data_IF_113806719687
#
_entry.id   IF_113806719687
#
_cell.length_a   1.000
_cell.length_b   1.000
_cell.length_c   1.000
_cell.angle_alpha   90.00
_cell.angle_beta   90.00
_cell.angle_gamma   90.00
#
_symmetry.space_group_name_H-M   'P 1'
#
loop_
_entity.id
_entity.type
_entity.pdbx_description
1 polymer ?
#
# COMPACT_ATOMS: atom_id res chain seq x y z
N UNK A 1 -4.34 26.22 -32.58
CA UNK A 1 -3.84 24.91 -33.72
C UNK A 1 -5.24 23.77 -33.30
N UNK A 2 -5.74 23.54 -34.21
CA UNK A 2 -6.91 22.47 -34.19
C UNK A 2 -6.42 21.78 -34.60
N UNK A 3 -5.01 20.71 -34.20
CA UNK A 3 -4.62 19.71 -34.85
C UNK A 3 -5.57 18.47 -34.45
N UNK A 4 -7.02 18.69 -35.50
CA UNK A 4 -7.37 17.21 -36.10
C UNK A 4 -6.90 16.56 -37.19
N UNK A 5 -6.63 15.42 -36.83
CA UNK A 5 -6.36 14.11 -37.66
C UNK A 5 -7.52 12.74 -38.26
N UNK A 6 -7.58 12.74 -39.14
CA UNK A 6 -7.93 12.10 -39.19
C UNK A 6 -7.67 10.02 -39.24
N UNK A 7 -8.14 9.11 -38.62
CA UNK A 7 -7.65 7.63 -38.93
C UNK A 7 -9.03 6.93 -39.79
N UNK A 8 -8.47 6.89 -40.99
CA UNK A 8 -9.06 5.76 -41.84
C UNK A 8 -8.28 4.67 -42.69
N UNK A 9 -8.79 3.54 -42.57
CA UNK A 9 -8.08 2.27 -43.12
C UNK A 9 -8.38 2.78 -45.08
N UNK A 10 -9.05 3.67 -45.58
CA UNK A 10 -8.92 3.92 -46.81
C UNK A 10 -8.27 5.14 -46.86
N UNK A 11 -7.53 5.45 -47.58
CA UNK A 11 -6.44 6.38 -48.04
C UNK A 11 -7.32 7.52 -48.66
N UNK A 12 -7.86 6.73 -49.58
CA UNK A 12 -8.98 7.85 -50.88
C UNK A 12 -9.81 8.31 -50.09
N UNK A 13 -10.14 8.29 -49.09
CA UNK A 13 -11.38 9.12 -48.60
C UNK A 13 -10.94 10.94 -47.92
N UNK A 14 -12.20 11.55 -49.28
CA UNK A 14 -11.09 13.36 -48.98
C UNK A 14 -12.13 13.54 -47.73
N UNK A 15 -11.24 14.32 -46.82
CA UNK A 15 -11.73 14.39 -45.57
C UNK A 15 -11.39 15.89 -45.63
N UNK A 16 -11.70 17.01 -44.47
CA UNK A 16 -11.65 18.58 -44.20
C UNK A 16 -9.57 18.28 -43.01
N UNK A 17 -9.53 17.03 -42.58
CA UNK A 17 -8.89 17.00 -42.23
C UNK A 17 -7.20 15.88 -42.65
N UNK A 18 -6.14 16.11 -42.07
CA UNK A 18 -5.31 15.36 -42.39
C UNK A 18 -5.71 13.79 -41.86
N UNK A 19 -5.45 13.36 -43.32
CA UNK A 19 -5.22 11.38 -42.74
C UNK A 19 -4.01 11.12 -41.98
N UNK A 20 -4.01 10.52 -41.33
CA UNK A 20 -2.74 10.08 -40.64
C UNK A 20 -2.03 9.11 -41.65
N UNK A 21 -1.04 8.89 -41.55
CA UNK A 21 -0.17 7.60 -42.52
C UNK A 21 0.24 6.63 -41.56
N UNK A 22 1.03 5.60 -42.20
CA UNK A 22 1.02 4.73 -41.63
C UNK A 22 2.46 4.25 -40.50
N UNK A 23 3.27 5.40 -40.85
CA UNK A 23 4.40 5.04 -40.30
C UNK A 23 4.38 6.34 -39.06
N UNK A 24 3.31 7.14 -39.41
CA UNK A 24 2.89 8.32 -38.61
C UNK A 24 2.07 8.30 -36.84
N UNK A 25 2.55 8.75 -36.24
CA UNK A 25 1.81 8.48 -34.84
C UNK A 25 1.11 9.70 -34.20
N UNK A 26 -0.13 9.03 -33.79
CA UNK A 26 -1.03 10.61 -32.91
C UNK A 26 -1.40 9.86 -31.90
N UNK A 27 -1.39 10.57 -30.56
CA UNK A 27 -1.48 10.95 -29.53
C UNK A 27 -2.73 11.28 -28.98
N UNK A 28 -3.52 10.05 -28.68
CA UNK A 28 -5.08 10.79 -28.27
C UNK A 28 -5.44 9.66 -26.91
N UNK A 29 -5.56 10.62 -25.53
CA UNK A 29 -5.74 10.37 -24.14
C UNK A 29 -4.79 8.95 -24.17
N UNK A 30 -3.45 9.84 -24.29
CA UNK A 30 -2.42 8.97 -23.58
C UNK A 30 -2.33 6.95 -24.46
N UNK A 31 -3.24 7.08 -25.65
CA UNK A 31 -3.15 6.02 -26.91
C UNK A 31 -2.16 6.10 -27.76
N UNK A 32 -1.15 5.47 -28.37
CA UNK A 32 -0.73 6.05 -29.64
C UNK A 32 -1.47 5.45 -31.22
N UNK A 33 -1.79 5.97 -31.84
CA UNK A 33 -2.65 5.51 -32.87
C UNK A 33 -1.82 6.00 -34.73
N UNK A 34 -2.06 4.92 -35.31
CA UNK A 34 -1.76 5.18 -36.60
C UNK A 34 -2.52 4.75 -37.84
N UNK A 35 -2.04 4.66 -39.20
CA UNK A 35 -3.48 4.16 -40.17
C UNK A 35 -4.00 3.00 -39.42
N UNK A 36 -3.18 1.98 -38.51
CA UNK A 36 -3.15 0.32 -38.85
C UNK A 36 -4.12 0.27 -37.38
N UNK A 37 -4.19 1.22 -36.60
CA UNK A 37 -5.04 1.61 -35.58
C UNK A 37 -3.97 1.65 -34.21
N UNK A 38 -4.45 0.80 -33.02
CA UNK A 38 -3.63 1.38 -31.55
C UNK A 38 -2.10 0.67 -31.77
N UNK A 39 -1.40 1.26 -31.73
CA UNK A 39 0.12 1.54 -31.51
C UNK A 39 0.96 0.68 -30.12
N UNK A 40 0.83 -0.11 -29.54
CA UNK A 40 1.26 -0.19 -28.01
C UNK A 40 2.52 -0.07 -28.26
N UNK A 41 2.59 1.07 -26.88
CA UNK A 41 4.40 1.84 -26.21
C UNK A 41 4.36 1.03 -25.08
N UNK A 42 4.08 0.22 -24.92
CA UNK A 42 4.13 -0.95 -23.28
C UNK A 42 5.09 -0.91 -23.57
N UNK A 43 6.29 -1.67 -24.26
CA UNK A 43 7.71 -1.67 -24.17
C UNK A 43 8.41 -0.63 -23.92
N UNK A 44 8.49 0.06 -24.75
CA UNK A 44 8.99 1.68 -24.83
C UNK A 44 9.00 2.30 -23.44
N UNK A 45 7.36 2.04 -22.83
CA UNK A 45 7.27 2.38 -21.49
C UNK A 45 7.80 2.02 -20.44
N UNK A 46 8.21 0.41 -20.67
CA UNK A 46 9.11 -0.32 -19.57
C UNK A 46 10.29 -0.06 -19.99
N UNK A 47 11.25 0.42 -20.50
CA UNK A 47 12.39 0.97 -20.78
C UNK A 47 12.47 2.16 -20.32
N UNK A 48 11.49 3.20 -20.34
CA UNK A 48 11.57 4.17 -19.89
C UNK A 48 11.31 4.35 -18.63
N UNK A 49 10.16 3.62 -17.41
CA UNK A 49 10.30 2.49 -15.86
C UNK A 49 11.63 2.37 -15.73
N UNK A 50 12.52 1.96 -16.20
CA UNK A 50 13.68 1.56 -15.66
C UNK A 50 14.37 2.58 -15.48
N UNK A 51 14.67 3.75 -16.88
CA UNK A 51 15.55 4.89 -16.41
C UNK A 51 15.01 5.72 -15.05
N UNK A 52 13.73 6.03 -15.16
CA UNK A 52 13.18 6.35 -14.27
C UNK A 52 13.65 6.11 -12.36
N UNK A 53 13.46 4.68 -12.39
CA UNK A 53 13.83 3.88 -11.46
C UNK A 53 15.20 4.60 -10.36
N UNK A 54 16.31 4.78 -11.84
CA UNK A 54 17.31 5.43 -11.43
C UNK A 54 16.96 6.72 -10.84
N UNK A 55 16.30 7.79 -11.11
CA UNK A 55 16.00 8.88 -10.47
C UNK A 55 15.17 8.52 -8.97
N UNK A 56 14.50 7.66 -8.91
CA UNK A 56 13.03 7.92 -7.96
C UNK A 56 13.92 7.31 -6.67
N UNK A 57 15.08 6.05 -7.08
CA UNK A 57 15.85 5.54 -6.25
C UNK A 57 16.15 6.50 -5.18
N UNK A 58 16.87 7.60 -5.25
CA UNK A 58 16.90 8.25 -4.35
C UNK A 58 16.31 9.17 -3.79
N UNK A 59 14.87 9.47 -4.04
CA UNK A 59 14.05 10.11 -2.94
C UNK A 59 13.25 9.67 -1.93
N UNK A 60 13.15 8.01 -1.79
CA UNK A 60 12.64 7.77 -0.38
C UNK A 60 13.57 6.52 0.04
N UNK A 61 14.25 7.02 0.99
CA UNK A 61 14.84 5.77 2.08
C UNK A 61 13.97 4.54 2.56
N UNK A 62 12.23 4.74 2.87
CA UNK A 62 11.92 3.75 3.05
C UNK A 62 11.34 3.04 2.00
N UNK A 63 11.10 1.46 2.49
CA UNK A 63 10.66 0.41 1.38
C UNK A 63 8.98 0.85 1.15
N UNK A 64 8.38 1.20 2.35
CA UNK A 64 6.71 1.85 2.09
C UNK A 64 6.48 3.26 1.19
N UNK A 65 7.72 3.94 1.47
CA UNK A 65 7.91 5.25 0.22
C UNK A 65 7.95 4.82 -1.26
N UNK A 66 9.20 4.16 -1.31
CA UNK A 66 9.64 3.50 -2.75
C UNK A 66 8.39 2.36 -3.05
N UNK A 67 7.39 1.95 -2.54
CA UNK A 67 6.33 0.86 -2.56
C UNK A 67 5.46 1.87 -3.36
N UNK A 68 5.21 3.21 -2.46
CA UNK A 68 4.18 4.43 -3.00
C UNK A 68 4.62 4.90 -4.20
N UNK A 69 5.62 5.42 -4.65
CA UNK A 69 6.49 5.55 -5.57
C UNK A 69 6.10 4.94 -6.83
N UNK A 70 6.36 3.48 -6.79
CA UNK A 70 6.13 2.62 -7.42
C UNK A 70 5.13 2.29 -8.26
N UNK A 71 3.99 2.54 -7.54
CA UNK A 71 2.47 2.34 -7.87
C UNK A 71 1.73 3.47 -8.00
N UNK A 72 2.45 4.40 -7.80
CA UNK A 72 1.34 5.88 -7.82
C UNK A 72 2.13 6.26 -8.93
N UNK A 73 3.29 6.44 -9.40
CA UNK A 73 4.09 7.06 -10.75
C UNK A 73 4.70 5.85 -11.53
N UNK A 74 5.04 4.54 -11.03
CA UNK A 74 5.64 3.95 -12.14
C UNK A 74 4.88 3.44 -13.30
N UNK A 75 4.08 2.56 -12.07
CA UNK A 75 2.88 1.55 -12.95
C UNK A 75 2.14 1.79 -13.27
N UNK A 76 1.71 3.06 -12.43
CA UNK A 76 0.58 3.91 -13.46
C UNK A 76 0.53 4.06 -14.29
N UNK A 77 1.82 4.41 -14.93
CA UNK A 77 1.96 4.89 -16.38
C UNK A 77 1.49 3.87 -17.28
N UNK A 78 1.97 1.98 -16.57
CA UNK A 78 1.29 1.27 -17.78
C UNK A 78 0.48 0.90 -17.53
N UNK A 79 -0.49 0.97 -16.31
CA UNK A 79 -2.13 0.75 -15.70
C UNK A 79 -2.88 1.41 -17.02
N UNK A 80 -3.21 2.14 -17.32
CA UNK A 80 -3.75 2.95 -18.09
C UNK A 80 -3.45 2.39 -19.89
N UNK A 81 -2.30 2.31 -20.53
CA UNK A 81 -2.12 1.36 -21.78
C UNK A 81 -2.91 0.11 -21.34
N UNK A 82 -2.90 -0.60 -20.42
CA UNK A 82 -3.07 -2.61 -20.10
C UNK A 82 -4.70 -2.37 -20.15
N UNK A 83 -5.53 -1.77 -20.29
CA UNK A 83 -7.00 -1.42 -20.93
C UNK A 83 -6.75 -2.06 -22.18
N UNK A 84 -6.20 -1.50 -23.11
CA UNK A 84 -6.18 -2.21 -24.30
C UNK A 84 -4.93 -3.13 -24.76
N UNK A 85 -3.60 -2.70 -24.39
CA UNK A 85 -2.34 -3.34 -24.69
C UNK A 85 -1.98 -4.25 -24.07
N UNK A 86 -0.90 -5.40 -24.00
CA UNK A 86 -0.44 -6.27 -22.73
C UNK A 86 0.68 -6.39 -22.76
N UNK A 87 1.33 -6.86 -22.11
CA UNK A 87 3.15 -6.77 -21.66
C UNK A 87 3.39 -7.92 -22.09
N UNK A 88 4.46 -7.51 -23.35
CA UNK A 88 5.00 -8.40 -23.72
C UNK A 88 6.02 -9.23 -22.83
N UNK A 89 7.46 -8.49 -22.10
CA UNK A 89 8.25 -8.95 -20.79
C UNK A 89 7.73 -8.85 -19.71
N UNK A 90 7.08 -9.78 -19.47
CA UNK A 90 7.06 -9.78 -17.82
C UNK A 90 7.79 -9.51 -17.08
N UNK A 91 9.19 -10.64 -17.30
CA UNK A 91 10.21 -10.13 -16.45
C UNK A 91 11.06 -9.13 -16.56
N UNK A 92 11.06 -8.36 -17.53
CA UNK A 92 12.10 -7.14 -17.29
C UNK A 92 11.26 -6.27 -16.50
N UNK A 93 9.45 -6.46 -16.79
CA UNK A 93 8.60 -5.18 -15.57
C UNK A 93 9.05 -5.72 -14.38
N UNK A 94 9.25 -6.86 -13.78
CA UNK A 94 9.41 -7.56 -12.66
C UNK A 94 10.66 -7.27 -11.91
N UNK A 95 12.21 -7.07 -12.84
CA UNK A 95 12.97 -6.39 -12.92
C UNK A 95 13.36 -5.08 -12.47
N UNK A 96 12.38 -4.58 -13.25
CA UNK A 96 12.13 -2.89 -12.54
C UNK A 96 12.04 -2.65 -11.07
N UNK A 97 10.57 -3.65 -11.01
CA UNK A 97 9.88 -3.73 -9.82
C UNK A 97 11.21 -3.77 -8.74
N UNK A 98 12.11 -4.93 -8.97
CA UNK A 98 12.70 -5.44 -8.20
C UNK A 98 14.08 -4.10 -7.72
N UNK A 99 14.32 -3.84 -8.26
CA UNK A 99 15.28 -2.81 -8.67
C UNK A 99 14.68 -1.19 -7.80
N UNK A 100 13.39 -0.89 -8.45
CA UNK A 100 12.82 0.02 -7.40
C UNK A 100 12.82 0.28 -5.77
N UNK A 101 12.70 -1.14 -5.38
CA UNK A 101 12.10 -1.73 -4.31
C UNK A 101 12.93 -1.97 -3.29
N UNK A 102 14.55 -2.58 -3.95
CA UNK A 102 15.58 -3.24 -3.40
C UNK A 102 17.15 -2.76 -3.75
N UNK A 103 16.86 -1.47 -4.97
CA UNK A 103 18.23 -0.85 -5.57
C UNK A 103 18.86 -1.82 -6.07
N UNK A 104 18.48 -3.26 -6.36
CA UNK A 104 19.65 -4.13 -7.30
C UNK A 104 19.75 -5.26 -6.46
N UNK A 105 19.34 -5.34 -5.30
CA UNK A 105 19.65 -6.41 -4.22
C UNK A 105 18.73 -7.12 -4.94
N UNK A 106 18.47 -8.91 -4.94
CA UNK A 106 18.18 -9.47 -5.45
C UNK A 106 16.47 -9.33 -4.10
N UNK A 107 15.23 -9.73 -5.08
CA UNK A 107 14.28 -10.19 -4.12
C UNK A 107 14.24 -10.52 -2.93
N UNK A 108 14.27 -9.47 -2.00
CA UNK A 108 14.98 -9.42 -0.12
C UNK A 108 13.34 -10.44 0.47
N UNK A 109 12.28 -11.23 -0.55
CA UNK A 109 10.98 -11.31 0.11
C UNK A 109 10.60 -12.20 -1.69
N UNK A 110 10.02 -13.35 -1.53
CA UNK A 110 9.77 -13.95 -2.89
C UNK A 110 8.35 -13.02 -3.22
N UNK A 111 8.59 -13.34 -4.69
CA UNK A 111 7.47 -12.87 -5.30
C UNK A 111 5.81 -12.89 -4.98
N UNK A 112 5.66 -14.39 -4.61
CA UNK A 112 4.42 -14.64 -4.10
C UNK A 112 4.28 -13.73 -2.78
N UNK A 113 4.82 -13.62 -1.87
CA UNK A 113 4.91 -12.89 -0.69
C UNK A 113 5.20 -11.17 -1.17
N UNK A 114 5.36 -10.81 -1.56
CA UNK A 114 5.61 -9.32 -2.08
C UNK A 114 3.74 -8.98 -2.78
N UNK A 115 2.99 -10.59 -3.10
CA UNK A 115 1.70 -9.78 -4.02
C UNK A 115 0.53 -9.68 -2.59
N UNK A 116 1.04 -10.40 -1.31
CA UNK A 116 0.29 -10.67 -0.20
C UNK A 116 -0.28 -9.19 -0.01
N UNK A 117 -1.17 -8.85 0.87
CA UNK A 117 -1.59 -7.86 1.93
C UNK A 117 -0.49 -7.16 2.83
N UNK A 118 -0.51 -5.93 3.16
CA UNK A 118 0.31 -5.87 4.17
C UNK A 118 0.23 -6.05 5.71
N UNK A 119 -0.96 -6.60 5.85
CA UNK A 119 -0.95 -7.29 7.47
C UNK A 119 -0.53 -8.39 7.69
N UNK A 120 -0.38 -8.95 6.41
CA UNK A 120 0.34 -10.57 6.87
C UNK A 120 1.77 -10.39 6.53
N UNK A 121 2.67 -9.40 6.17
CA UNK A 121 3.72 -9.09 5.75
C UNK A 121 4.23 -9.19 4.02
N UNK A 122 2.93 -9.08 3.05
CA UNK A 122 3.17 -8.76 1.96
C UNK A 122 3.61 -7.16 1.75
N UNK A 123 3.77 -6.92 0.04
CA UNK A 123 3.45 -5.44 -0.47
C UNK A 123 2.89 -4.98 -1.21
N UNK A 124 1.47 -5.74 -1.22
CA UNK A 124 0.48 -5.50 -1.85
C UNK A 124 1.13 -5.29 -3.53
N UNK A 125 1.75 -5.70 -3.98
CA UNK A 125 2.06 -5.72 -5.28
C UNK A 125 1.26 -6.38 -6.37
N UNK A 126 1.14 -5.30 -7.38
CA UNK A 126 0.63 -6.49 -8.41
C UNK A 126 0.69 -7.19 -9.22
N UNK A 127 0.14 -8.27 -9.18
CA UNK A 127 0.71 -9.42 -10.43
C UNK A 127 0.17 -8.76 -11.64
N UNK A 128 0.90 -8.06 -12.21
CA UNK A 128 0.66 -7.38 -13.78
C UNK A 128 -0.16 -8.05 -14.75
N UNK A 129 0.43 -9.12 -14.85
CA UNK A 129 -0.42 -10.15 -15.87
C UNK A 129 -1.74 -10.52 -15.50
N UNK A 130 -1.71 -10.70 -14.06
CA UNK A 130 -3.51 -10.68 -13.66
C UNK A 130 -3.98 -9.69 -14.04
N UNK A 131 -3.77 -8.28 -13.18
CA UNK A 131 -4.04 -7.16 -13.25
C UNK A 131 -4.70 -6.67 -14.88
N UNK A 132 -3.37 -6.88 -15.79
CA UNK A 132 -4.20 -6.87 -17.14
C UNK A 132 -5.55 -7.55 -17.54
N UNK A 133 -4.98 -8.75 -17.28
CA UNK A 133 -6.47 -10.18 -17.48
C UNK A 133 -7.83 -9.39 -16.70
N UNK A 134 -7.22 -8.67 -15.79
CA UNK A 134 -8.23 -8.38 -14.46
C UNK A 134 -9.20 -6.56 -15.22
N UNK A 135 -8.86 -5.89 -15.79
CA UNK A 135 -9.07 -5.14 -16.64
C UNK A 135 -9.78 -5.40 -17.84
N UNK A 136 -9.44 -6.33 -18.32
CA UNK A 136 -9.82 -6.63 -20.03
C UNK A 136 -10.99 -7.69 -19.21
N UNK A 137 -11.22 -8.16 -18.25
CA UNK A 137 -12.96 -9.34 -17.79
C UNK A 137 -13.49 -7.87 -17.22
N UNK A 138 -13.30 -6.23 -16.89
CA UNK A 138 -13.64 -5.78 -16.25
C UNK A 138 -14.42 -5.22 -17.29
N UNK A 139 -13.61 -4.59 -18.58
CA UNK A 139 -13.77 -3.90 -19.13
C UNK A 139 -15.59 -5.20 -20.02
N UNK A 140 -15.14 -6.12 -19.72
CA UNK A 140 -16.30 -6.94 -20.72
C UNK A 140 -17.22 -7.27 -20.13
N UNK A 141 -17.53 -7.33 -18.62
CA UNK A 141 -18.19 -7.43 -17.93
C UNK A 141 -19.12 -5.87 -18.21
N UNK A 142 -18.66 -4.84 -18.47
CA UNK A 142 -19.39 -3.38 -18.40
C UNK A 142 -20.51 -3.58 -19.59
N UNK A 143 -19.53 -4.26 -21.03
CA UNK A 143 -20.32 -4.26 -21.81
C UNK A 143 -21.31 -5.39 -21.91
N UNK A 144 -21.45 -6.23 -20.96
CA UNK A 144 -22.83 -7.01 -20.67
C UNK A 144 -23.48 -6.51 -19.89
N UNK A 145 -23.50 -5.59 -19.22
CA UNK A 145 -24.54 -4.94 -18.23
C UNK A 145 -24.65 -3.94 -19.76
N UNK A 146 -24.47 -3.19 -19.93
CA UNK A 146 -24.92 -1.81 -20.85
C UNK A 146 -25.12 -2.07 -22.53
N UNK A 147 -24.82 -3.30 -22.72
CA UNK A 147 -25.77 -3.69 -24.31
C UNK A 147 -27.21 -4.17 -24.77
N UNK A 148 -27.72 -4.01 -23.47
CA UNK A 148 -28.97 -4.15 -24.02
C UNK A 148 -29.49 -2.87 -22.90
N UNK A 149 -29.02 -1.82 -22.86
CA UNK A 149 -29.71 -0.85 -22.35
C UNK A 149 -29.97 0.53 -23.58
N UNK A 150 -31.41 0.92 -23.60
CA UNK A 150 -31.98 1.70 -24.42
C UNK A 150 -31.01 2.76 -24.17
N UNK A 151 -30.14 3.57 -23.46
CA UNK A 151 -29.58 4.75 -23.44
C UNK A 151 -27.92 4.07 -24.06
N UNK A 152 -27.85 2.97 -24.85
CA UNK A 152 -26.62 2.64 -24.68
C UNK A 152 -25.09 3.66 -24.81
N UNK A 153 -24.24 3.51 -24.40
CA UNK A 153 -23.34 4.69 -25.27
C UNK A 153 -22.68 4.52 -26.52
N UNK A 154 -22.72 5.53 -27.61
CA UNK A 154 -21.60 5.18 -28.35
C UNK A 154 -20.80 4.07 -29.03
N UNK A 155 -20.25 4.14 -28.31
CA UNK A 155 -19.01 3.48 -28.08
C UNK A 155 -19.50 1.70 -28.24
N UNK A 156 -20.25 1.66 -27.39
CA UNK A 156 -20.93 0.10 -27.16
C UNK A 156 -21.51 -0.66 -28.56
N UNK A 157 -22.34 0.35 -29.48
CA UNK A 157 -22.87 0.26 -30.82
C UNK A 157 -21.76 -0.15 -31.57
N UNK A 158 -20.38 0.09 -31.36
CA UNK A 158 -19.31 -0.11 -32.19
C UNK A 158 -18.94 -1.49 -31.85
N UNK A 159 -19.26 -1.97 -30.41
CA UNK A 159 -18.62 -3.22 -29.91
C UNK A 159 -19.70 -4.40 -30.45
N UNK A 160 -21.16 -3.62 -30.66
CA UNK A 160 -22.10 -4.17 -31.24
C UNK A 160 -21.89 -5.30 -32.74
N UNK A 161 -21.55 -3.72 -33.47
CA UNK A 161 -20.89 -3.88 -35.16
C UNK A 161 -20.53 -4.44 -35.01
N UNK A 162 -18.75 -4.64 -34.39
CA UNK A 162 -17.78 -5.19 -34.65
C UNK A 162 -17.89 -7.17 -34.22
N UNK A 163 -18.90 -7.08 -33.55
CA UNK A 163 -19.29 -8.67 -32.79
C UNK A 163 -20.20 -8.94 -34.16
N UNK A 164 -20.58 -8.69 -34.66
CA UNK A 164 -21.21 -9.14 -36.30
C UNK A 164 -20.57 -9.30 -37.44
N UNK A 165 -19.55 -8.41 -37.44
CA UNK A 165 -18.52 -9.19 -38.56
C UNK A 165 -17.53 -9.37 -38.26
N UNK A 166 -16.84 -9.22 -37.67
CA UNK A 166 -15.53 -10.23 -37.34
C UNK A 166 -15.19 -9.78 -35.78
N UNK A 167 -14.90 -10.61 -34.54
CA UNK A 167 -15.10 -10.14 -33.59
C UNK A 167 -13.29 -9.55 -33.38
N UNK A 168 -13.18 -8.22 -33.28
CA UNK A 168 -11.86 -7.11 -33.21
C UNK A 168 -11.05 -8.57 -31.79
N UNK A 169 -9.95 -7.78 -32.65
CA UNK A 169 -8.58 -8.94 -31.27
C UNK A 169 -8.53 -8.07 -29.89
N UNK A 170 -8.87 -7.20 -29.57
CA UNK A 170 -9.23 -6.61 -28.41
C UNK A 170 -10.86 -7.24 -27.72
N UNK A 171 -11.64 -7.42 -28.17
CA UNK A 171 -13.45 -8.34 -27.89
C UNK A 171 -12.93 -9.47 -27.58
N UNK A 172 -12.45 -10.58 -28.10
CA UNK A 172 -11.63 -11.68 -28.09
C UNK A 172 -10.97 -11.99 -26.51
N UNK A 173 -10.05 -10.90 -26.45
CA UNK A 173 -9.03 -10.57 -25.43
C UNK A 173 -10.00 -10.95 -24.26
N UNK A 174 -10.37 -9.28 -24.29
CA UNK A 174 -11.83 -9.31 -22.92
C UNK A 174 -12.60 -10.35 -22.99
N UNK A 175 -13.44 -11.13 -23.92
CA UNK A 175 -13.89 -12.08 -23.55
C UNK A 175 -13.23 -13.10 -22.77
N UNK A 176 -12.10 -13.87 -23.52
CA UNK A 176 -10.97 -14.85 -23.05
C UNK A 176 -10.62 -14.50 -21.16
N UNK A 177 -10.57 -12.92 -20.91
CA UNK A 177 -10.22 -12.47 -19.56
C UNK A 177 -11.21 -12.78 -18.94
N UNK A 178 -12.19 -12.82 -19.21
CA UNK A 178 -13.68 -13.03 -18.64
C UNK A 178 -13.72 -14.37 -18.14
N UNK A 179 -13.72 -14.73 -19.22
CA UNK A 179 -14.24 -16.70 -18.73
C UNK A 179 -13.14 -17.21 -17.79
N UNK A 180 -11.54 -16.69 -17.83
CA UNK A 180 -10.57 -16.79 -16.55
C UNK A 180 -11.09 -16.59 -15.74
N UNK A 181 -12.18 -14.94 -15.27
CA UNK A 181 -13.03 -15.16 -14.06
C UNK A 181 -13.64 -15.65 -13.86
N UNK A 182 -14.93 -16.43 -14.81
CA UNK A 182 -15.73 -16.84 -14.15
C UNK A 182 -16.02 -18.39 -14.81
N UNK A 183 -15.29 -18.80 -15.51
CA UNK A 183 -15.29 -20.19 -15.98
C UNK A 183 -14.08 -20.65 -16.40
N UNK A 184 -12.98 -20.74 -15.01
CA UNK A 184 -11.27 -21.11 -15.72
C UNK A 184 -11.47 -22.48 -15.80
N UNK A 185 -12.68 -23.22 -15.50
CA UNK A 185 -11.87 -25.07 -15.35
C UNK A 185 -13.05 -25.39 -17.01
N UNK A 186 -13.31 -25.00 -17.38
CA UNK A 186 -14.53 -25.29 -18.48
C UNK A 186 -14.13 -24.82 -19.84
N UNK A 187 -13.85 -25.96 -20.64
CA UNK A 187 -13.70 -26.16 -22.15
C UNK A 187 -15.56 -25.61 -22.99
N UNK A 188 -15.63 -24.34 -22.23
CA UNK A 188 -16.82 -24.14 -23.01
C UNK A 188 -17.30 -23.73 -24.77
N UNK A 189 -18.19 -24.31 -25.14
CA UNK A 189 -18.37 -23.68 -26.40
C UNK A 189 -19.82 -22.79 -26.60
N UNK A 190 -19.65 -21.92 -25.35
CA UNK A 190 -20.16 -20.73 -24.51
C UNK A 190 -20.91 -20.21 -25.90
N UNK A 191 -21.83 -19.97 -26.68
CA UNK A 191 -22.19 -18.96 -27.96
C UNK A 191 -21.97 -17.18 -27.02
N UNK A 192 -21.03 -16.72 -27.57
CA UNK A 192 -21.13 -15.27 -27.24
C UNK A 192 -22.29 -14.16 -26.96
N UNK A 193 -23.38 -14.58 -27.61
CA UNK A 193 -25.06 -13.84 -27.45
C UNK A 193 -25.65 -14.50 -26.55
N UNK A 194 -24.94 -15.68 -25.52
CA UNK A 194 -25.87 -16.11 -24.80
C UNK A 194 -25.34 -15.58 -22.70
N UNK A 195 -24.50 -15.03 -22.88
CA UNK A 195 -23.65 -13.89 -21.70
C UNK A 195 -24.32 -13.37 -21.24
N UNK A 196 -24.95 -13.48 -19.69
CA UNK A 196 -25.19 -11.96 -19.24
C UNK A 196 -23.64 -11.75 -17.91
N UNK A 197 -24.53 -10.22 -17.47
CA UNK A 197 -23.40 -10.29 -16.28
C UNK A 197 -23.45 -10.98 -15.51
N UNK A 198 -22.32 -10.99 -14.60
CA UNK A 198 -22.12 -12.18 -13.24
C UNK A 198 -22.23 -11.45 -12.54
N UNK A 199 -22.17 -10.29 -12.17
CA UNK A 199 -22.06 -9.51 -10.80
C UNK A 199 -23.07 -8.58 -11.18
N UNK A 200 -24.22 -8.60 -10.18
CA UNK A 200 -25.29 -7.54 -10.00
C UNK A 200 -25.04 -5.71 -10.22
N UNK A 201 -24.15 -5.47 -9.70
CA UNK A 201 -23.89 -4.54 -9.59
C UNK A 201 -22.54 -4.00 -10.39
N UNK A 202 -21.99 -3.10 -10.81
CA UNK A 202 -20.58 -2.54 -11.15
C UNK A 202 -19.35 -2.78 -10.07
N UNK A 203 -18.41 -4.08 -10.71
CA UNK A 203 -17.70 -4.26 -9.22
C UNK A 203 -16.69 -3.25 -9.49
N UNK A 204 -15.73 -2.77 -8.77
CA UNK A 204 -14.33 -2.03 -8.81
C UNK A 204 -13.54 -3.31 -9.70
N UNK A 205 -12.52 -2.45 -9.93
CA UNK A 205 -11.29 -3.35 -10.88
C UNK A 205 -10.89 -4.23 -9.50
N UNK A 206 -10.51 -3.66 -8.40
CA UNK A 206 -9.64 -4.33 -7.15
C UNK A 206 -10.42 -5.37 -6.87
N UNK A 207 -11.76 -5.45 -6.78
CA UNK A 207 -12.80 -6.96 -6.66
C UNK A 207 -12.37 -7.66 -7.52
N UNK A 208 -12.65 -7.69 -9.04
CA UNK A 208 -12.55 -8.39 -9.94
C UNK A 208 -11.16 -8.92 -9.54
N UNK A 209 -10.03 -7.73 -9.74
CA UNK A 209 -8.54 -8.76 -9.52
C UNK A 209 -7.92 -9.72 -8.18
N UNK A 210 -8.91 -9.54 -7.32
CA UNK A 210 -8.54 -9.93 -6.36
C UNK A 210 -9.28 -11.39 -6.04
N UNK A 211 -11.11 -11.49 -7.20
CA UNK A 211 -11.21 -12.92 -7.62
C UNK A 211 -10.29 -13.33 -8.71
N UNK A 212 -9.62 -12.74 -9.90
CA UNK A 212 -9.00 -13.64 -10.25
C UNK A 212 -6.79 -13.99 -9.68
N UNK A 213 -7.03 -13.07 -8.66
CA UNK A 213 -5.71 -13.96 -8.05
C UNK A 213 -6.30 -14.97 -7.46
N UNK A 214 -7.45 -15.00 -6.15
CA UNK A 214 -7.76 -16.25 -6.02
C UNK A 214 -7.81 -17.68 -6.48
N UNK A 215 -8.83 -17.71 -8.02
CA UNK A 215 -8.88 -18.41 -8.44
C UNK A 215 -7.73 -18.88 -9.64
N UNK A 216 -6.51 -18.13 -9.33
CA UNK A 216 -5.03 -18.61 -9.84
C UNK A 216 -4.67 -19.33 -9.54
N UNK A 217 -4.28 -18.81 -8.02
CA UNK A 217 -3.41 -18.59 -6.59
C UNK A 217 -4.33 -19.20 -5.49
N UNK A 218 -4.56 -19.80 -5.16
CA UNK A 218 -5.15 -20.43 -4.26
C UNK A 218 -4.26 -20.14 -3.32
N UNK A 219 -5.19 -19.31 -1.89
CA UNK A 219 -4.58 -18.93 -0.60
C UNK A 219 -3.37 -17.83 -0.89
N UNK A 220 -2.99 -17.41 -1.84
CA UNK A 220 -1.95 -16.50 -2.02
C UNK A 220 -2.04 -15.21 -1.40
N UNK A 221 -3.10 -14.97 -0.65
CA UNK A 221 -3.17 -14.16 0.37
C UNK A 221 -3.12 -14.48 1.97
N UNK A 222 -2.80 -15.66 2.30
CA UNK A 222 -2.46 -16.29 3.23
C UNK A 222 -1.28 -15.77 4.43
N UNK A 223 -1.10 -15.78 5.69
CA UNK A 223 0.00 -15.67 6.50
C UNK A 223 0.54 -17.31 6.06
N UNK A 224 2.16 -17.07 5.72
CA UNK A 224 3.04 -18.34 6.17
C UNK A 224 4.44 -17.15 6.45
N UNK A 225 4.69 -18.09 7.90
CA UNK A 225 5.76 -17.39 8.00
C UNK A 225 7.00 -18.40 7.97
N UNK A 226 7.94 -17.71 7.44
CA UNK A 226 9.39 -18.47 7.21
C UNK A 226 9.77 -19.20 8.69
N UNK A 227 10.65 -19.68 8.63
CA UNK A 227 11.51 -20.28 9.62
C UNK A 227 12.01 -19.40 10.87
N UNK A 228 12.45 -18.32 10.48
CA UNK A 228 12.96 -17.38 11.13
C UNK A 228 11.84 -16.34 11.58
N UNK A 229 10.85 -15.94 10.55
CA UNK A 229 9.10 -15.38 11.46
C UNK A 229 8.65 -16.60 12.51
N UNK A 230 8.93 -17.92 12.36
CA UNK A 230 8.41 -18.87 13.54
C UNK A 230 8.85 -18.71 14.91
N UNK A 231 10.51 -17.88 14.22
CA UNK A 231 10.90 -17.92 15.70
C UNK A 231 10.79 -16.71 16.87
N UNK A 232 10.60 -15.60 15.61
CA UNK A 232 9.99 -14.37 15.93
C UNK A 232 8.57 -14.84 16.67
N UNK A 233 7.70 -15.34 16.14
CA UNK A 233 6.39 -15.46 16.63
C UNK A 233 6.33 -16.49 17.82
N UNK A 234 7.30 -17.56 17.79
CA UNK A 234 7.83 -18.09 19.51
C UNK A 234 8.31 -17.00 20.36
N UNK A 235 9.07 -16.41 20.00
CA UNK A 235 9.72 -15.38 20.95
C UNK A 235 8.45 -14.40 21.48
N UNK A 236 7.51 -13.74 20.86
CA UNK A 236 6.68 -12.86 20.96
C UNK A 236 5.88 -13.72 21.96
N UNK A 237 5.34 -14.57 21.63
CA UNK A 237 4.13 -15.63 22.28
C UNK A 237 2.78 -14.44 21.27
N UNK A 238 2.90 -15.09 20.17
CA UNK A 238 1.79 -14.54 19.28
C UNK A 238 1.01 -15.30 18.30
N UNK A 239 -0.09 -15.93 17.56
CA UNK A 239 -0.23 -16.80 16.72
C UNK A 239 0.12 -15.91 15.07
N UNK A 240 0.08 -14.88 14.87
CA UNK A 240 0.14 -14.17 14.02
C UNK A 240 1.81 -13.36 13.90
N UNK A 241 2.50 -12.89 13.03
CA UNK A 241 3.00 -11.75 13.26
C UNK A 241 2.23 -10.33 13.21
N UNK A 242 2.77 -9.18 13.50
CA UNK A 242 1.89 -8.13 14.57
C UNK A 242 2.33 -7.17 12.92
N UNK A 243 2.04 -7.19 11.93
CA UNK A 243 2.59 -6.62 10.86
C UNK A 243 1.41 -5.21 10.61
N UNK A 244 0.17 -5.56 11.22
CA UNK A 244 -1.40 -4.49 10.99
C UNK A 244 -0.64 -4.00 12.36
N UNK A 245 -0.24 -4.52 12.95
CA UNK A 245 -0.16 -3.09 14.80
C UNK A 245 1.18 -2.42 14.43
N UNK A 246 1.91 -3.08 14.11
CA UNK A 246 2.94 -2.32 13.35
C UNK A 246 3.10 -0.53 12.41
N UNK A 247 1.75 -1.02 11.94
CA UNK A 247 1.24 -0.26 10.84
C UNK A 247 0.94 1.40 11.90
N UNK A 248 0.69 0.91 12.58
CA UNK A 248 -0.14 2.06 13.60
C UNK A 248 1.22 3.06 14.03
N UNK A 249 2.24 2.94 14.02
CA UNK A 249 3.39 3.34 14.27
C UNK A 249 3.60 4.55 13.52
N UNK A 250 3.20 5.65 13.66
CA UNK A 250 3.68 7.06 13.48
C UNK A 250 4.75 7.46 12.28
N UNK A 251 5.79 7.48 13.47
CA UNK A 251 7.19 7.48 12.90
C UNK A 251 7.33 6.74 11.32
N UNK A 252 7.99 7.44 9.81
CA UNK A 252 8.04 6.26 9.28
C UNK A 252 9.20 5.53 9.35
N UNK A 253 10.04 5.93 9.81
CA UNK A 253 11.20 5.09 9.49
C UNK A 253 11.30 4.25 11.32
N UNK A 254 10.79 4.51 11.89
CA UNK A 254 10.77 3.69 13.21
C UNK A 254 9.54 1.95 12.75
N UNK A 255 8.34 2.62 12.12
CA UNK A 255 7.59 2.28 11.06
C UNK A 255 7.97 0.88 10.31
N UNK A 256 9.20 1.61 9.65
CA UNK A 256 9.86 0.61 8.48
C UNK A 256 10.58 -0.30 9.03
N UNK A 257 11.25 -0.14 10.06
CA UNK A 257 12.30 -0.80 10.99
C UNK A 257 11.58 -1.96 11.98
N UNK A 258 10.77 -1.56 12.39
CA UNK A 258 9.38 -2.60 12.93
C UNK A 258 8.99 -3.53 11.94
N UNK A 259 8.54 -3.28 10.75
CA UNK A 259 8.05 -4.19 10.00
C UNK A 259 9.13 -5.19 8.88
N UNK A 260 10.22 -4.34 8.74
CA UNK A 260 11.39 -4.93 8.47
C UNK A 260 12.14 -6.07 9.46
N UNK A 261 11.71 -6.13 10.60
CA UNK A 261 12.23 -6.40 11.67
C UNK A 261 11.29 -7.89 11.69
N UNK A 262 10.13 -7.81 11.57
CA UNK A 262 9.05 -8.82 11.44
C UNK A 262 9.46 -9.40 9.83
N UNK A 263 9.54 -8.36 9.19
CA UNK A 263 9.81 -9.63 7.63
C UNK A 263 11.34 -10.50 7.64
N UNK A 264 11.73 -10.49 8.47
CA UNK A 264 13.58 -10.91 8.38
C UNK A 264 14.42 -10.13 7.21
N UNK A 265 13.72 -8.46 6.88
CA UNK A 265 14.23 -8.20 5.73
C UNK A 265 14.95 -6.61 5.80
N UNK A 266 15.35 -6.14 7.20
CA UNK A 266 16.63 -5.35 7.15
C UNK A 266 17.94 -5.29 6.46
N UNK A 267 18.10 -3.78 6.21
CA UNK A 267 19.57 -4.29 5.13
C UNK A 267 20.79 -3.83 6.28
N UNK A 268 21.20 -4.84 6.58
CA UNK A 268 21.82 -5.11 7.41
C UNK A 268 23.49 -5.81 6.71
N UNK A 269 24.50 -5.43 6.95
CA UNK A 269 25.73 -6.29 6.29
C UNK A 269 25.96 -7.81 6.70
N UNK A 270 25.33 -9.12 6.07
CA UNK A 270 26.01 -10.24 6.71
C UNK A 270 27.06 -10.85 7.29
N UNK A 271 27.13 -11.05 8.60
CA UNK A 271 28.68 -11.62 8.89
C UNK A 271 29.57 -10.52 9.48
N UNK A 272 28.74 -9.21 9.23
CA UNK A 272 29.70 -8.31 10.11
C UNK A 272 29.66 -7.94 11.47
N UNK A 273 30.43 -7.57 12.79
CA UNK A 273 30.52 -7.76 13.63
C UNK A 273 29.97 -6.44 14.07
N UNK A 274 29.49 -6.06 15.37
CA UNK A 274 28.70 -4.92 16.07
C UNK A 274 29.75 -4.04 15.94
N UNK A 275 30.17 -2.85 15.78
CA UNK A 275 31.28 -1.90 15.63
C UNK A 275 31.37 -1.41 17.07
N UNK A 276 30.36 -1.09 18.13
CA UNK A 276 30.25 -1.20 19.22
C UNK A 276 30.27 -1.92 20.07
N UNK A 277 29.87 -3.29 20.40
CA UNK A 277 30.73 -4.48 21.27
C UNK A 277 31.32 -5.29 21.18
N UNK A 278 31.40 -5.60 19.10
CA UNK A 278 32.01 -6.45 18.52
C UNK A 278 31.91 -7.88 18.38
N UNK A 279 30.13 -8.41 18.86
CA UNK A 279 29.83 -9.35 18.60
C UNK A 279 28.99 -9.59 17.37
N UNK A 280 28.54 -10.95 17.02
CA UNK A 280 28.03 -11.02 15.54
C UNK A 280 26.60 -10.23 15.19
N UNK A 281 27.18 -9.36 14.24
CA UNK A 281 25.38 -8.43 14.39
C UNK A 281 24.18 -9.31 13.47
N UNK A 282 23.57 -9.64 14.50
CA UNK A 282 22.27 -10.34 14.36
C UNK A 282 20.86 -8.87 14.43
N UNK A 283 20.08 -9.38 13.67
CA UNK A 283 19.09 -8.59 13.78
C UNK A 283 18.53 -8.01 15.52
N UNK A 284 18.65 -9.71 15.96
CA UNK A 284 18.62 -9.51 17.40
C UNK A 284 19.32 -8.71 18.06
N UNK A 285 20.79 -8.62 17.77
CA UNK A 285 21.14 -8.11 18.04
C UNK A 285 21.47 -6.48 18.41
N UNK A 286 20.86 -6.13 16.95
CA UNK A 286 20.85 -5.15 16.53
C UNK A 286 19.85 -3.94 17.84
N UNK A 287 19.11 -4.95 18.00
CA UNK A 287 17.64 -4.03 18.73
C UNK A 287 17.40 -4.89 20.18
N UNK A 288 17.72 -5.40 20.63
CA UNK A 288 17.48 -6.45 21.71
C UNK A 288 18.40 -6.65 22.89
N UNK A 289 19.87 -7.44 22.11
CA UNK A 289 21.30 -7.77 22.82
C UNK A 289 22.27 -7.46 22.58
N UNK A 290 22.73 -6.56 22.02
CA UNK A 290 23.28 -5.66 22.06
C UNK A 290 23.75 -4.43 23.53
N UNK A 291 25.23 -5.58 23.73
CA UNK A 291 25.70 -4.78 25.44
C UNK A 291 25.59 -4.17 25.76
N UNK A 292 26.34 -3.11 24.45
CA UNK A 292 26.87 -1.30 24.56
C UNK A 292 25.20 -0.54 24.87
N UNK A 293 24.19 -1.01 24.52
CA UNK A 293 23.07 -0.24 24.62
C UNK A 293 22.08 -0.58 25.35
N UNK A 294 22.11 -1.65 25.68
CA UNK A 294 20.87 -2.68 25.89
C UNK A 294 20.01 -2.15 27.20
N UNK A 295 21.02 -1.81 28.59
CA UNK A 295 20.96 -1.61 29.95
C UNK A 295 19.93 -0.20 29.59
N UNK A 296 20.43 0.77 29.10
CA UNK A 296 20.52 2.30 28.62
C UNK A 296 19.29 2.29 28.00
N UNK A 297 18.78 1.40 27.67
CA UNK A 297 17.40 1.69 26.38
C UNK A 297 16.38 0.72 27.26
N UNK A 298 17.13 -0.14 28.20
CA UNK A 298 15.71 -0.61 29.44
C UNK A 298 15.54 -0.05 30.15
N UNK A 299 16.53 0.64 30.78
CA UNK A 299 15.85 2.00 31.57
C UNK A 299 14.90 3.03 31.15
N UNK A 300 15.31 3.44 29.64
CA UNK A 300 14.29 4.49 29.15
C UNK A 300 13.06 3.76 28.72
N UNK A 301 12.79 2.71 28.20
CA UNK A 301 12.03 2.34 28.01
C UNK A 301 10.73 1.82 29.50
N UNK A 302 11.56 1.41 30.37
CA UNK A 302 10.61 1.25 31.45
C UNK A 302 10.54 2.62 32.28
N UNK A 303 11.33 3.04 32.40
CA UNK A 303 10.68 4.40 32.88
C UNK A 303 9.38 4.97 32.16
N UNK A 304 9.37 5.34 30.65
CA UNK A 304 8.66 6.51 29.73
C UNK A 304 7.19 5.32 30.07
N UNK A 305 7.27 3.46 30.25
CA UNK A 305 6.11 2.88 30.69
C UNK A 305 5.55 3.33 31.90
N UNK A 306 6.26 3.30 32.78
CA UNK A 306 5.79 3.62 34.29
C UNK A 306 5.18 5.13 34.25
N UNK A 307 5.53 5.94 33.69
CA UNK A 307 5.06 7.13 33.63
C UNK A 307 3.87 8.05 32.84
N UNK A 308 3.60 6.47 31.91
CA UNK A 308 2.32 6.33 30.57
C UNK A 308 1.15 5.12 30.99
N UNK A 309 0.07 5.42 30.43
CA UNK A 309 -0.83 4.51 30.78
C UNK A 309 -1.02 3.13 30.35
N UNK A 310 0.42 2.53 29.99
CA UNK A 310 0.80 1.54 29.29
C UNK A 310 0.45 0.59 29.88
N UNK A 311 -0.38 -0.45 29.48
CA UNK A 311 -0.56 -1.96 30.28
C UNK A 311 0.52 -2.85 30.13
N UNK A 312 1.69 -2.82 29.51
CA UNK A 312 2.77 -3.74 29.83
C UNK A 312 4.04 -3.09 30.48
N UNK A 313 4.19 -3.14 31.48
CA UNK A 313 6.05 -3.26 32.22
C UNK A 313 6.46 -4.43 32.40
N UNK A 314 7.70 -4.11 31.23
CA UNK A 314 8.38 -5.31 31.14
C UNK A 314 10.13 -5.09 30.61
N UNK A 315 11.18 -6.54 30.37
CA UNK A 315 12.13 -5.74 29.97
C UNK A 315 12.20 -5.51 28.56
N UNK A 316 12.73 -4.38 28.10
CA UNK A 316 12.78 -3.80 26.64
C UNK A 316 14.11 -5.43 25.72
N UNK A 317 12.75 -6.47 24.95
CA UNK A 317 13.19 -7.80 24.31
C UNK A 317 12.26 -8.03 23.48
N UNK A 318 13.00 -8.61 22.60
CA UNK A 318 11.63 -9.52 21.73
C UNK A 318 10.04 -9.30 21.58
N UNK A 319 9.93 -9.54 23.18
CA UNK A 319 8.67 -9.76 23.52
C UNK A 319 7.91 -8.42 23.20
N UNK A 320 8.48 -7.57 22.98
CA UNK A 320 8.06 -5.97 23.28
C UNK A 320 6.34 -5.81 21.34
N UNK A 321 7.48 -6.75 20.90
CA UNK A 321 6.81 -6.43 19.33
C UNK A 321 5.43 -7.33 19.58
N UNK A 322 5.16 -8.10 20.46
CA UNK A 322 3.94 -8.72 20.67
C UNK A 322 3.30 -7.96 21.57
N UNK A 323 3.63 -6.42 21.81
CA UNK A 323 2.73 -5.56 22.46
C UNK A 323 2.44 -3.96 21.32
N UNK A 324 2.33 -4.16 20.36
CA UNK A 324 2.09 -3.12 19.47
C UNK A 324 0.42 -3.01 19.30
N UNK A 325 0.28 -2.76 20.63
CA UNK A 325 -1.39 -3.25 20.79
C UNK A 325 -1.76 -1.87 21.00
N UNK A 326 -1.07 -0.83 21.63
CA UNK A 326 -2.10 0.59 21.48
C UNK A 326 -0.92 1.54 20.94
N UNK A 327 -1.68 3.04 20.16
CA UNK A 327 -1.02 3.38 19.69
C UNK A 327 0.41 4.01 20.28
N UNK A 328 0.06 4.35 21.79
CA UNK A 328 1.37 4.72 22.33
C UNK A 328 2.17 3.79 22.65
N UNK A 329 2.33 2.72 22.99
CA UNK A 329 2.66 1.37 22.80
C UNK A 329 3.64 1.14 21.85
N UNK A 330 2.94 1.38 19.96
CA UNK A 330 3.51 1.29 19.10
C UNK A 330 4.66 2.37 18.87
N UNK A 331 4.39 3.41 19.35
CA UNK A 331 5.22 4.47 18.54
C UNK A 331 6.01 4.60 19.75
N UNK A 332 6.18 4.11 21.19
CA UNK A 332 7.30 4.13 22.05
C UNK A 332 8.38 3.04 21.57
N UNK A 333 7.87 2.06 20.67
CA UNK A 333 8.74 0.92 20.68
C UNK A 333 9.36 1.50 18.75
N UNK A 334 8.42 1.92 18.09
CA UNK A 334 8.65 2.57 16.61
C UNK A 334 9.89 3.79 16.94
N UNK A 335 9.48 4.64 17.91
CA UNK A 335 11.00 6.10 18.44
C UNK A 335 12.34 5.08 19.01
N UNK A 336 12.13 4.02 19.82
CA UNK A 336 13.37 3.49 20.31
C UNK A 336 13.91 2.57 19.44
N UNK A 337 13.50 1.99 18.47
CA UNK A 337 14.06 1.15 17.32
C UNK A 337 14.63 2.03 16.24
N UNK A 338 13.63 3.06 16.14
CA UNK A 338 14.51 4.26 15.18
C UNK A 338 15.96 4.76 15.61
N UNK A 339 15.60 5.41 16.81
CA UNK A 339 16.90 6.11 17.40
C UNK A 339 17.90 4.67 17.60
N UNK A 340 18.37 3.36 18.22
CA UNK A 340 18.74 2.35 18.23
C UNK A 340 19.58 2.85 16.68
N UNK A 341 18.68 2.31 15.70
CA UNK A 341 19.05 2.39 13.95
C UNK A 341 20.30 3.52 13.90
N UNK A 342 19.23 4.68 14.28
CA UNK A 342 20.32 5.98 13.89
C UNK A 342 21.67 5.69 14.64
N UNK A 343 21.54 5.48 16.18
CA UNK A 343 22.93 5.48 16.07
C UNK A 343 24.19 4.65 15.92
N UNK A 344 23.22 3.47 15.73
CA UNK A 344 24.08 2.28 14.73
C UNK A 344 24.99 2.79 13.46
N UNK A 345 24.20 3.39 12.61
CA UNK A 345 24.51 3.55 11.17
C UNK A 345 25.42 4.93 11.86
N UNK A 346 25.54 5.93 12.68
CA UNK A 346 26.46 6.98 12.77
C UNK A 346 27.79 6.59 13.81
N UNK A 347 27.80 5.50 14.12
CA UNK A 347 28.76 4.38 15.10
C UNK A 347 29.81 4.06 13.76
N UNK A 348 28.93 3.48 12.82
CA UNK A 348 29.62 2.66 11.41
C UNK A 348 30.22 3.84 11.12
N UNK A 349 29.94 5.08 11.15
CA UNK A 349 30.75 6.33 10.18
C UNK A 349 31.64 7.27 11.14
N UNK A 350 31.77 6.54 12.25
CA UNK A 350 32.70 7.03 13.36
C UNK A 350 32.25 8.21 13.99
N UNK A 351 31.25 8.20 14.10
CA UNK A 351 30.53 9.22 15.63
C UNK A 351 30.36 7.57 16.44
N UNK A 352 31.01 7.92 17.51
CA UNK A 352 30.91 7.18 18.57
C UNK A 352 29.95 8.04 19.64
N UNK A 353 29.89 9.58 19.50
CA UNK A 353 28.94 10.36 20.49
C UNK A 353 27.54 10.24 20.59
N UNK A 354 27.33 9.70 20.01
CA UNK A 354 25.73 9.54 19.82
C UNK A 354 25.00 8.50 20.83
N UNK A 355 24.14 9.46 21.88
CA UNK A 355 24.07 8.76 23.07
C UNK A 355 22.22 8.85 22.76
N UNK A 356 21.38 7.70 22.88
CA UNK A 356 19.73 7.81 22.92
C UNK A 356 19.69 7.99 24.63
N UNK A 357 18.98 9.56 24.39
CA UNK A 357 18.35 9.72 25.69
C UNK A 357 16.98 9.69 25.80
N UNK A 358 16.42 9.49 27.25
CA UNK A 358 14.67 9.80 27.18
C UNK A 358 14.21 10.59 26.81
N UNK A 359 14.43 12.32 27.11
CA UNK A 359 14.31 13.58 26.38
C UNK A 359 13.91 13.39 24.99
N UNK A 360 14.70 12.35 24.04
CA UNK A 360 14.61 12.14 22.50
C UNK A 360 14.05 11.55 22.36
N UNK A 361 13.67 10.48 22.94
CA UNK A 361 12.20 9.73 22.54
C UNK A 361 11.17 10.22 23.32
N UNK A 362 10.81 10.79 24.24
CA UNK A 362 9.78 11.42 24.96
C UNK A 362 9.07 12.53 23.46
N UNK A 363 10.19 13.08 23.42
CA UNK A 363 10.27 14.12 22.07
C UNK A 363 9.53 13.57 21.10
N UNK A 364 10.02 12.36 20.14
CA UNK A 364 9.42 11.28 19.16
C UNK A 364 7.92 11.12 19.14
N UNK A 365 7.54 10.68 20.24
CA UNK A 365 6.01 10.28 21.00
C UNK A 365 5.42 11.19 21.05
N UNK A 366 5.71 12.03 21.91
CA UNK A 366 4.81 14.08 21.70
C UNK A 366 4.84 14.11 20.48
N UNK A 367 5.54 14.39 19.36
CA UNK A 367 5.34 14.49 17.52
C UNK A 367 4.43 13.54 17.20
N UNK A 368 4.60 12.08 17.49
CA UNK A 368 3.71 11.02 16.67
C UNK A 368 1.91 11.55 17.81
N UNK A 369 2.21 12.04 19.45
CA UNK A 369 1.05 12.13 19.96
C UNK A 369 0.06 13.43 18.91
N UNK A 370 0.66 14.31 18.71
CA UNK A 370 0.35 15.81 18.45
C UNK A 370 -0.21 15.41 16.69
N UNK A 371 0.51 14.90 15.68
CA UNK A 371 0.01 14.11 14.52
C UNK A 371 -1.21 13.46 14.52
N UNK A 372 -1.39 12.49 15.81
CA UNK A 372 -3.05 11.72 15.90
C UNK A 372 -3.64 12.67 16.51
N UNK A 373 -3.35 13.69 17.04
CA UNK A 373 -4.60 14.82 17.77
C UNK A 373 -4.75 15.54 16.63
N UNK A 374 -4.17 15.83 15.39
CA UNK A 374 -4.25 16.72 14.14
C UNK A 374 -5.42 16.21 14.04
N UNK A 375 -5.39 15.08 13.73
CA UNK A 375 -6.11 13.70 12.67
C UNK A 375 -7.48 13.18 13.46
N UNK A 376 -7.39 12.99 14.48
CA UNK A 376 -8.75 13.03 15.31
C UNK A 376 -9.95 14.45 15.69
N UNK A 377 -8.62 15.49 15.50
CA UNK A 377 -9.70 17.05 15.95
C UNK A 377 -9.87 17.30 14.68
N UNK A 378 -9.34 16.79 13.44
CA UNK A 378 -10.40 17.11 12.23
C UNK A 378 -11.43 16.27 11.80
N UNK A 379 -11.25 15.17 11.88
CA UNK A 379 -12.45 13.92 11.75
C UNK A 379 -13.41 14.76 13.18
N UNK A 380 -13.34 14.82 14.34
CA UNK A 380 -14.31 15.35 15.21
C UNK A 380 -14.81 16.71 14.76
N UNK A 381 -14.19 17.49 14.53
CA UNK A 381 -14.62 18.83 13.82
C UNK A 381 -15.58 18.53 12.63
N UNK A 382 -15.46 17.60 11.75
CA UNK A 382 -16.39 17.77 10.44
C UNK A 382 -17.71 16.97 11.40
N UNK A 383 -17.78 15.85 11.96
CA UNK A 383 -18.48 15.04 13.05
C UNK A 383 -18.96 16.27 13.64
N UNK A 384 -19.08 17.01 14.19
CA UNK A 384 -19.74 17.69 15.16
C UNK A 384 -20.29 18.99 14.43
N UNK A 385 -19.30 19.76 13.37
CA UNK A 385 -20.22 20.53 11.91
C UNK A 385 -21.95 20.06 11.03
N UNK A 386 -21.62 18.33 11.04
CA UNK A 386 -22.82 17.64 10.57
C UNK A 386 -23.66 17.29 11.66
N UNK A 387 -23.25 17.46 12.93
CA UNK A 387 -24.18 17.36 14.25
C UNK A 387 -25.31 18.40 14.21
N UNK A 388 -24.71 19.98 14.38
CA UNK A 388 -25.26 20.79 14.37
C UNK A 388 -26.09 21.00 13.22
N UNK A 389 -26.19 20.27 12.19
CA UNK A 389 -26.79 20.70 10.77
C UNK A 389 -27.85 19.62 10.54
N UNK A 390 -27.90 18.55 11.61
CA UNK A 390 -28.90 17.65 11.89
C UNK A 390 -29.89 17.61 12.29
N UNK A 391 -31.03 17.70 11.41
CA UNK A 391 -32.53 17.56 12.24
C UNK A 391 -33.07 16.36 12.64
N UNK A 392 -32.29 15.28 12.36
CA UNK A 392 -32.83 13.99 13.33
C UNK A 392 -32.16 13.68 14.32
N UNK A 393 -33.02 13.68 15.43
CA UNK A 393 -32.41 13.60 17.08
C UNK A 393 -31.85 12.70 17.13
N UNK A 394 -31.97 11.31 16.18
CA UNK A 394 -31.28 9.73 16.51
C UNK A 394 -30.00 9.93 15.28
N UNK A 395 -29.95 10.37 14.54
CA UNK A 395 -28.92 10.90 13.73
C UNK A 395 -27.65 11.56 14.65
N UNK A 396 -28.40 12.62 15.32
CA UNK A 396 -27.82 13.91 16.35
C UNK A 396 -27.20 12.64 17.58
N UNK A 397 -28.13 11.73 18.26
CA UNK A 397 -27.61 11.51 19.79
C UNK A 397 -25.82 10.14 18.55
N UNK A 398 -26.32 9.37 17.72
CA UNK A 398 -25.26 8.89 17.17
C UNK A 398 -24.02 9.76 16.72
N UNK A 399 -24.46 10.80 16.23
CA UNK A 399 -23.20 11.69 16.52
C UNK A 399 -22.48 12.16 17.77
N UNK A 400 -23.00 12.66 18.30
CA UNK A 400 -22.57 12.83 19.66
C UNK A 400 -21.94 11.67 20.59
N UNK A 401 -22.69 10.49 20.24
CA UNK A 401 -21.83 9.13 20.88
C UNK A 401 -20.67 8.65 19.85
N UNK A 402 -20.34 8.90 18.84
CA UNK A 402 -19.58 8.60 17.84
C UNK A 402 -18.09 9.87 18.49
N UNK A 403 -18.36 11.18 18.78
CA UNK A 403 -17.77 12.31 19.04
C UNK A 403 -17.12 11.82 20.25
N UNK A 404 -17.84 11.53 21.64
CA UNK A 404 -17.51 11.26 22.76
C UNK A 404 -16.45 10.00 22.73
N UNK A 405 -16.89 8.58 21.77
CA UNK A 405 -15.85 7.64 21.53
C UNK A 405 -14.75 7.68 21.24
N UNK A 406 -14.53 9.09 20.14
CA UNK A 406 -13.39 8.87 19.47
C UNK A 406 -12.27 10.19 20.85
N UNK A 407 -12.88 11.07 21.47
CA UNK A 407 -12.25 11.63 22.66
C UNK A 407 -11.97 10.60 23.16
N UNK A 408 -12.60 9.92 23.85
CA UNK A 408 -12.35 9.16 25.07
C UNK A 408 -10.99 8.01 24.52
N UNK A 409 -11.39 6.92 23.57
CA UNK A 409 -10.40 6.55 23.04
C UNK A 409 -9.48 7.09 22.73
N UNK A 410 -9.28 8.60 22.20
CA UNK A 410 -7.62 9.06 22.39
C UNK A 410 -6.96 9.39 23.51
N UNK A 411 -7.66 9.95 24.31
CA UNK A 411 -7.32 10.16 25.66
C UNK A 411 -6.76 9.44 26.34
N UNK A 412 -7.40 7.66 26.34
CA UNK A 412 -7.21 6.93 26.68
C UNK A 412 -5.99 6.12 26.11
N UNK A 413 -5.64 6.35 25.09
CA UNK A 413 -4.23 5.72 24.30
C UNK A 413 -3.38 6.84 24.51
N UNK A 414 -3.42 7.81 24.65
CA UNK A 414 -2.38 8.81 24.58
C UNK A 414 -2.11 9.88 25.93
N UNK A 415 -3.06 9.98 26.65
CA UNK A 415 -2.75 10.85 27.41
C UNK A 415 -2.20 10.57 29.23
N UNK A 416 -1.16 10.75 29.85
CA UNK A 416 -0.76 10.58 30.70
C UNK A 416 0.50 11.22 31.47
N UNK A 417 1.03 10.94 32.42
CA UNK A 417 1.86 12.31 33.64
C UNK A 417 2.63 12.41 32.68
N UNK A 418 3.04 11.77 31.55
CA UNK A 418 4.59 12.42 30.13
C UNK A 418 4.24 13.13 29.69
N UNK A 419 2.20 13.15 29.21
CA UNK A 419 1.65 13.75 27.88
C UNK A 419 0.49 14.16 27.96
N UNK A 420 -0.24 15.15 27.91
CA UNK A 420 -1.24 15.84 27.55
C UNK A 420 -1.73 16.75 26.88
N UNK A 421 -2.72 16.52 26.08
CA UNK A 421 -3.28 17.31 25.42
C UNK A 421 -4.61 18.50 25.88
N UNK A 422 -4.72 19.52 26.09
CA UNK A 422 -5.66 20.44 26.02
C UNK A 422 -6.98 20.46 25.37
N UNK A 423 -7.81 19.76 25.58
CA UNK A 423 -9.15 19.77 24.53
C UNK A 423 -9.78 20.96 24.57
N UNK A 424 -10.28 20.97 23.47
CA UNK A 424 -10.76 22.31 23.14
C UNK A 424 -11.78 22.76 24.16
N UNK A 425 -12.15 24.20 24.64
CA UNK A 425 -13.43 24.17 25.51
C UNK A 425 -14.67 23.77 24.46
N UNK A 426 -14.81 23.85 23.16
CA UNK A 426 -15.99 23.74 22.85
C UNK A 426 -15.89 22.06 22.62
N UNK A 427 -15.23 21.29 23.21
CA UNK A 427 -14.77 19.51 23.18
C UNK A 427 -15.46 19.48 24.56
N UNK A 428 -15.54 19.75 25.26
CA UNK A 428 -15.35 19.28 27.11
C UNK A 428 -16.90 18.83 27.25
N UNK A 429 -18.16 19.04 26.52
CA UNK A 429 -18.87 18.64 26.66
C UNK A 429 -19.61 17.34 26.22
N UNK A 430 -18.40 16.79 25.33
CA UNK A 430 -18.23 15.98 24.67
C UNK A 430 -17.22 14.80 25.46
N UNK A 431 -16.81 14.71 26.50
CA UNK A 431 -15.50 14.51 27.46
C UNK A 431 -16.50 14.10 28.50
N UNK A 432 -16.40 12.64 28.95
CA UNK A 432 -16.82 12.18 30.06
C UNK A 432 -15.85 11.95 31.54
N UNK A 433 -14.60 12.75 31.14
CA UNK A 433 -13.68 12.85 32.53
C UNK A 433 -13.29 14.03 32.45
N UNK A 434 -13.19 14.96 33.95
CA UNK A 434 -12.23 16.15 34.09
C UNK A 434 -11.08 15.95 33.52
N UNK A 435 -10.53 17.11 32.39
CA UNK A 435 -9.73 17.26 31.65
C UNK A 435 -8.10 17.72 32.77
N UNK A 436 -8.76 17.81 34.05
CA UNK A 436 -7.35 18.07 34.52
C UNK A 436 -6.62 17.10 35.35
N UNK A 437 -5.81 16.71 34.81
CA UNK A 437 -4.79 16.09 35.31
C UNK A 437 -3.51 17.42 35.38
N UNK A 438 -3.96 17.87 36.04
CA UNK A 438 -2.88 19.01 36.79
C UNK A 438 -1.33 18.55 37.16
#
# INVERSE_FOLDING_TARGET
DNKCVCITKNPKIKTKYKTIGAKEEERYLGFFFNRKGVISKVDDTVNKLENLTKCYSSVSSTLKGRITILKSYLLSQLTFQLYINEINDIKKLENVNANMLFKGDRWAISKERSRRDYEIGGLELWNMATRSNAQKAWIYEQYLREKDDQNCPPHMEVWKSEKENSLSRIHIKCWKAWKLLHHPRERITLKLNQVKPKYENKQKLKVIYRNMMDIKYKGWNKHQPTTGQKLIQKNINHPILPFREARSITTIKGRDLAWRYLLKALPKHHGENCHSCKEEESSMHIFFECKSIKQNIDSIYQKVCKDSNNTYHGPWSEKVLGKLLTPFSSNLIGAIMESIWYRRNQIKFNDNTTIITENQIIHKIKKARDAEWDRTRKIVEKQLRQELRCTDNRESINRTASIKRRLEKFSHNWNSKLMTINIPEHFIPYCSYNTNYS
#
